data_IF_224412230678
#
_entry.id   IF_224412230678
#
_cell.length_a   1.000
_cell.length_b   1.000
_cell.length_c   1.000
_cell.angle_alpha   90.00
_cell.angle_beta   90.00
_cell.angle_gamma   90.00
#
_symmetry.space_group_name_H-M   'P 1'
#
loop_
_entity.id
_entity.type
_entity.pdbx_description
1 polymer ?
#
# COMPACT_ATOMS: atom_id res chain seq x y z
N UNK A 1 64.93 -16.67 -4.55
CA UNK A 1 65.73 -18.00 -5.49
C UNK A 1 64.24 -18.13 -6.47
N UNK A 2 64.77 -17.56 -7.57
CA UNK A 2 65.43 -18.32 -8.58
C UNK A 2 63.97 -18.98 -9.42
N UNK A 3 63.05 -18.55 -10.52
CA UNK A 3 63.69 -18.34 -11.60
C UNK A 3 62.05 -18.35 -12.65
N UNK A 4 62.23 -17.30 -13.70
CA UNK A 4 61.59 -16.88 -14.65
C UNK A 4 62.89 -17.48 -16.07
N UNK A 5 62.42 -18.05 -16.92
CA UNK A 5 61.85 -16.89 -18.34
C UNK A 5 61.44 -18.17 -19.57
N UNK A 6 61.00 -17.41 -20.30
CA UNK A 6 60.62 -18.17 -21.72
C UNK A 6 60.11 -17.72 -22.86
N UNK A 7 59.34 -16.70 -23.57
CA UNK A 7 59.80 -15.90 -24.37
C UNK A 7 60.03 -17.13 -26.04
N UNK A 8 59.49 -16.98 -27.08
CA UNK A 8 59.67 -16.61 -28.76
C UNK A 8 58.45 -16.28 -29.23
N UNK A 9 58.47 -15.63 -30.11
CA UNK A 9 58.65 -15.28 -31.57
C UNK A 9 58.30 -15.66 -33.04
N UNK A 10 58.07 -15.21 -33.63
CA UNK A 10 57.83 -14.35 -34.99
C UNK A 10 58.56 -15.59 -36.30
N UNK A 11 58.14 -15.58 -37.29
CA UNK A 11 58.05 -14.47 -38.44
C UNK A 11 57.12 -14.91 -40.10
N UNK A 12 57.36 -14.00 -40.79
CA UNK A 12 57.58 -13.87 -42.03
C UNK A 12 55.83 -13.68 -42.55
N UNK A 13 56.09 -12.74 -43.28
CA UNK A 13 56.59 -12.32 -44.48
C UNK A 13 55.93 -12.44 -45.82
N UNK A 14 56.04 -11.68 -46.76
CA UNK A 14 56.01 -11.12 -48.39
C UNK A 14 55.16 -11.38 -49.27
N UNK A 15 55.11 -10.47 -50.57
CA UNK A 15 55.54 -9.80 -51.20
C UNK A 15 54.08 -9.41 -52.23
N UNK A 16 54.30 -7.99 -52.62
CA UNK A 16 54.12 -6.98 -53.74
C UNK A 16 54.37 -8.09 -55.39
N UNK A 17 54.02 -8.03 -56.32
CA UNK A 17 53.44 -6.38 -57.09
C UNK A 17 52.80 -6.63 -58.49
N UNK A 18 52.23 -5.53 -58.61
CA UNK A 18 51.56 -4.91 -60.32
C UNK A 18 51.02 -3.86 -60.32
N UNK A 19 51.33 -2.60 -61.05
CA UNK A 19 51.30 -1.59 -61.70
C UNK A 19 50.48 -1.78 -63.31
N UNK A 20 49.52 -1.00 -62.98
CA UNK A 20 49.68 -0.25 -64.54
C UNK A 20 48.90 0.91 -64.82
N UNK A 21 49.05 2.16 -64.80
CA UNK A 21 48.68 3.12 -65.72
C UNK A 21 47.55 3.42 -66.99
N UNK A 22 46.79 4.04 -66.52
CA UNK A 22 46.21 5.25 -67.96
C UNK A 22 45.00 5.83 -67.63
N UNK A 23 45.82 7.83 -67.68
CA UNK A 23 44.65 8.75 -68.75
C UNK A 23 43.94 8.83 -67.94
N UNK A 24 43.72 10.23 -67.66
CA UNK A 24 43.30 11.78 -67.53
C UNK A 24 41.83 11.70 -68.36
N UNK A 25 40.86 11.87 -68.28
CA UNK A 25 39.60 13.33 -68.71
C UNK A 25 38.82 13.87 -67.92
N UNK A 26 38.28 15.00 -68.02
CA UNK A 26 37.39 15.56 -66.76
C UNK A 26 35.91 15.68 -66.80
N UNK A 27 35.09 15.56 -65.57
CA UNK A 27 33.59 15.96 -66.10
C UNK A 27 33.31 16.49 -64.38
N UNK A 28 33.86 17.30 -64.49
CA UNK A 28 33.53 18.74 -63.40
C UNK A 28 32.76 19.39 -63.73
N UNK A 29 31.53 19.29 -63.09
CA UNK A 29 30.03 20.48 -63.29
C UNK A 29 28.75 19.97 -62.81
N UNK A 30 28.68 18.36 -62.44
CA UNK A 30 27.56 18.13 -62.10
C UNK A 30 27.40 17.61 -60.43
N UNK A 31 28.57 17.65 -59.75
CA UNK A 31 28.85 17.20 -58.60
C UNK A 31 28.29 18.04 -57.42
N UNK A 32 28.13 19.71 -57.50
CA UNK A 32 28.07 20.20 -56.72
C UNK A 32 26.40 20.70 -56.80
N UNK A 33 25.39 20.61 -57.19
CA UNK A 33 23.90 20.24 -57.49
C UNK A 33 23.41 19.12 -56.13
N UNK A 34 24.26 18.17 -56.23
CA UNK A 34 23.53 16.95 -55.60
C UNK A 34 24.05 17.05 -54.09
N UNK A 35 25.26 17.66 -53.67
CA UNK A 35 25.70 18.22 -52.34
C UNK A 35 24.56 19.31 -51.51
N UNK A 36 24.16 20.34 -52.44
CA UNK A 36 23.07 20.79 -51.53
C UNK A 36 21.40 20.55 -51.32
N UNK A 37 21.43 19.40 -52.46
CA UNK A 37 20.10 19.34 -52.01
C UNK A 37 20.02 17.94 -50.85
N UNK A 38 21.12 17.64 -50.42
CA UNK A 38 21.31 16.24 -49.21
C UNK A 38 21.60 17.29 -48.10
N UNK A 39 22.30 18.74 -48.11
CA UNK A 39 22.31 19.29 -46.87
C UNK A 39 20.74 20.14 -46.28
N UNK A 40 19.89 20.25 -47.38
CA UNK A 40 18.31 20.86 -47.16
C UNK A 40 17.75 19.45 -46.40
N UNK A 41 17.75 18.13 -46.56
CA UNK A 41 16.94 17.42 -46.62
C UNK A 41 17.50 17.06 -45.00
N UNK A 42 18.22 17.43 -44.53
CA UNK A 42 19.01 16.92 -43.22
C UNK A 42 18.55 17.95 -42.15
N UNK A 43 17.91 19.04 -42.26
CA UNK A 43 17.14 20.05 -41.39
C UNK A 43 16.48 19.74 -41.01
N UNK A 44 15.41 18.43 -41.69
CA UNK A 44 13.60 18.27 -41.11
C UNK A 44 13.50 17.26 -40.22
N UNK A 45 14.90 16.37 -39.83
CA UNK A 45 14.82 15.61 -38.36
C UNK A 45 15.66 15.92 -37.23
N UNK A 46 15.43 17.30 -36.47
CA UNK A 46 15.71 17.58 -35.59
C UNK A 46 14.24 16.70 -34.79
N UNK A 47 14.89 16.01 -33.78
CA UNK A 47 13.64 15.73 -33.13
C UNK A 47 13.02 17.00 -32.59
N UNK A 48 11.70 17.08 -32.21
CA UNK A 48 10.62 18.32 -32.08
C UNK A 48 11.05 18.29 -30.55
N UNK A 49 11.44 19.13 -29.78
CA UNK A 49 11.54 19.23 -28.29
C UNK A 49 10.18 18.26 -27.68
N UNK A 50 10.53 17.65 -27.22
CA UNK A 50 9.13 16.95 -26.84
C UNK A 50 8.08 17.70 -26.12
N UNK A 51 6.71 17.82 -26.90
CA UNK A 51 5.56 18.58 -26.42
C UNK A 51 5.50 17.40 -24.66
N UNK A 52 6.08 18.41 -23.59
CA UNK A 52 5.50 17.47 -22.74
C UNK A 52 4.02 17.69 -22.67
N UNK A 53 3.17 16.94 -22.49
CA UNK A 53 2.14 16.61 -22.88
C UNK A 53 1.01 17.06 -21.65
N UNK A 54 1.07 18.22 -21.87
CA UNK A 54 0.16 19.23 -20.70
C UNK A 54 -1.25 18.62 -20.84
N UNK A 55 -1.11 17.83 -19.50
CA UNK A 55 -1.95 16.39 -18.95
C UNK A 55 -3.19 17.42 -19.09
N UNK A 56 -4.17 16.50 -19.87
CA UNK A 56 -5.79 17.38 -19.92
C UNK A 56 -6.16 17.08 -18.47
N UNK A 57 -6.53 18.56 -17.94
CA UNK A 57 -7.30 18.59 -16.55
C UNK A 57 -8.09 17.29 -16.24
N UNK A 58 -8.12 16.47 -15.28
CA UNK A 58 -8.94 15.13 -14.89
C UNK A 58 -10.01 16.50 -15.01
N UNK A 59 -11.03 15.41 -15.90
CA UNK A 59 -12.10 15.45 -15.85
C UNK A 59 -13.17 16.08 -14.32
N UNK A 60 -13.43 17.01 -14.97
CA UNK A 60 -14.37 17.62 -13.13
C UNK A 60 -14.48 16.83 -12.22
N UNK A 61 -13.66 16.28 -11.34
CA UNK A 61 -14.20 15.77 -10.10
C UNK A 61 -15.68 16.41 -9.56
N UNK A 62 -16.82 15.48 -10.35
CA UNK A 62 -18.04 15.57 -10.07
C UNK A 62 -18.77 15.19 -8.91
N UNK A 63 -17.69 15.94 -7.89
CA UNK A 63 -18.10 15.79 -5.95
C UNK A 63 -18.68 16.76 -5.54
N UNK A 64 -19.89 17.01 -4.95
CA UNK A 64 -20.55 18.01 -4.23
C UNK A 64 -19.99 17.78 -3.12
N UNK A 65 -19.39 18.48 -2.18
CA UNK A 65 -18.97 18.58 -0.99
C UNK A 65 -20.18 19.28 -0.21
N UNK A 66 -20.53 18.23 0.52
CA UNK A 66 -21.72 19.02 1.65
C UNK A 66 -21.32 19.39 2.73
N UNK A 67 -22.25 20.12 3.69
CA UNK A 67 -22.07 21.10 4.92
C UNK A 67 -21.07 19.90 5.90
N UNK A 68 -20.14 20.25 6.64
CA UNK A 68 -19.28 19.44 7.32
C UNK A 68 -19.98 18.96 8.59
N UNK A 69 -19.31 17.72 9.03
CA UNK A 69 -19.73 17.61 10.84
C UNK A 69 -18.51 17.76 11.22
N UNK A 70 -18.29 17.98 12.11
CA UNK A 70 -17.02 18.34 13.75
C UNK A 70 -17.08 18.03 14.89
N UNK A 71 -16.55 17.58 15.10
CA UNK A 71 -16.12 17.34 16.44
C UNK A 71 -14.44 17.05 16.86
N UNK A 72 -14.73 18.66 18.24
CA UNK A 72 -13.00 18.92 18.69
C UNK A 72 -12.36 19.61 17.74
N UNK A 73 -10.88 18.88 17.16
CA UNK A 73 -10.43 19.34 16.27
C UNK A 73 -10.76 18.81 14.72
N UNK A 74 -11.19 18.05 14.56
CA UNK A 74 -11.36 16.96 13.49
C UNK A 74 -12.78 17.94 12.57
N UNK A 75 -12.59 18.02 11.25
CA UNK A 75 -13.77 18.53 10.99
C UNK A 75 -13.88 16.81 9.19
N UNK A 76 -15.16 16.71 8.74
CA UNK A 76 -15.36 15.52 8.45
C UNK A 76 -16.09 16.66 7.08
N UNK A 77 -15.89 16.63 5.78
CA UNK A 77 -16.99 17.11 4.76
C UNK A 77 -17.40 15.88 3.58
N UNK A 78 -18.78 15.43 4.31
CA UNK A 78 -18.94 14.18 3.06
C UNK A 78 -19.19 14.64 1.84
N UNK A 79 -18.68 13.69 0.86
CA UNK A 79 -18.80 14.25 -0.19
C UNK A 79 -20.07 12.77 -0.67
N UNK A 80 -20.68 13.39 -2.31
CA UNK A 80 -21.91 12.59 -2.58
C UNK A 80 -21.23 12.89 -4.35
N UNK A 81 -20.94 12.18 -4.89
CA UNK A 81 -20.94 11.38 -6.43
C UNK A 81 -21.50 10.63 -6.99
N UNK A 82 -20.79 10.13 -8.32
CA UNK A 82 -21.36 8.78 -9.16
C UNK A 82 -21.32 8.04 -8.07
N UNK A 83 -22.77 6.44 -7.96
CA UNK A 83 -22.53 5.71 -7.04
C UNK A 83 -22.25 4.57 -7.62
N UNK A 84 -21.24 3.75 -8.35
CA UNK A 84 -21.23 2.61 -9.37
C UNK A 84 -21.53 1.69 -8.45
N UNK A 85 -21.84 0.48 -8.74
CA UNK A 85 -22.81 -0.86 -8.24
C UNK A 85 -20.94 -1.35 -8.13
N UNK A 86 -20.57 -1.43 -6.71
CA UNK A 86 -19.39 -2.38 -6.13
C UNK A 86 -19.81 -3.50 -5.39
N UNK A 87 -20.90 -4.48 -5.77
CA UNK A 87 -20.97 -5.92 -5.37
C UNK A 87 -20.05 -6.80 -5.29
N UNK A 88 -19.20 -6.26 -6.88
CA UNK A 88 -18.34 -7.85 -6.95
C UNK A 88 -16.89 -7.34 -6.41
N UNK A 89 -17.22 -6.45 -5.23
CA UNK A 89 -15.77 -5.98 -4.21
C UNK A 89 -16.08 -6.46 -2.71
N UNK A 90 -14.77 -6.53 -2.29
CA UNK A 90 -14.73 -7.64 -0.99
C UNK A 90 -14.02 -6.45 0.13
N UNK A 91 -13.75 -6.38 1.34
CA UNK A 91 -12.92 -5.67 1.84
C UNK A 91 -12.24 -6.65 3.02
N UNK A 92 -11.19 -6.53 3.00
CA UNK A 92 -10.05 -7.10 3.89
C UNK A 92 -11.00 -7.75 5.45
N UNK A 93 -11.40 -6.63 5.61
CA UNK A 93 -12.18 -7.45 6.80
C UNK A 93 -13.78 -8.49 6.82
N UNK A 94 -14.40 -8.07 5.61
CA UNK A 94 -15.49 -8.91 5.51
C UNK A 94 -14.57 -10.40 4.77
N UNK A 95 -13.79 -10.44 4.01
CA UNK A 95 -12.73 -11.73 3.86
C UNK A 95 -11.76 -12.52 4.94
N UNK A 96 -11.09 -11.82 5.63
CA UNK A 96 -10.60 -12.30 6.74
C UNK A 96 -11.37 -12.75 7.62
N UNK A 97 -13.17 -12.34 8.11
CA UNK A 97 -13.87 -12.17 9.10
C UNK A 97 -14.68 -13.79 8.60
N UNK A 98 -14.69 -14.46 7.06
CA UNK A 98 -15.38 -15.12 6.45
C UNK A 98 -14.77 -16.40 5.85
N UNK A 99 -13.23 -15.87 6.18
CA UNK A 99 -12.53 -16.96 6.51
C UNK A 99 -11.89 -17.20 5.04
N UNK A 100 -12.58 -16.30 3.17
CA UNK A 100 -12.56 -16.41 2.66
C UNK A 100 -11.00 -15.92 1.45
N UNK A 101 -10.63 -15.33 2.54
CA UNK A 101 -9.42 -14.51 2.01
C UNK A 101 -8.26 -15.08 3.50
N UNK A 102 -7.10 -15.23 3.06
CA UNK A 102 -6.13 -15.67 3.79
C UNK A 102 -4.59 -15.16 3.87
N UNK A 103 -4.03 -14.75 4.58
CA UNK A 103 -2.73 -14.44 4.70
C UNK A 103 -2.00 -14.72 5.66
N UNK A 104 -0.89 -15.12 5.48
CA UNK A 104 0.10 -15.77 5.96
C UNK A 104 1.75 -15.17 5.69
N UNK A 105 2.52 -15.96 6.64
CA UNK A 105 4.30 -15.40 6.64
C UNK A 105 4.78 -16.38 4.84
N UNK A 106 5.67 -15.47 4.25
CA UNK A 106 5.26 -16.27 2.62
C UNK A 106 7.14 -17.12 3.23
N UNK A 107 6.93 -18.18 2.92
CA UNK A 107 8.44 -18.61 3.09
C UNK A 107 8.64 -19.43 4.40
N UNK A 108 7.38 -19.09 5.62
CA UNK A 108 7.75 -19.54 6.69
C UNK A 108 7.44 -21.40 6.28
N UNK A 109 7.88 -22.31 6.33
CA UNK A 109 7.59 -23.81 6.68
C UNK A 109 7.98 -24.11 8.01
N UNK A 110 6.58 -24.65 8.25
CA UNK A 110 6.12 -25.24 9.51
C UNK A 110 7.42 -26.88 9.52
N UNK A 111 8.10 -26.91 10.36
CA UNK A 111 8.32 -28.37 10.65
C UNK A 111 8.24 -28.68 11.95
N UNK A 112 7.24 -30.00 11.67
CA UNK A 112 7.51 -30.76 13.04
C UNK A 112 8.20 -31.42 13.64
N UNK A 113 9.17 -31.51 14.56
CA UNK A 113 10.81 -31.65 14.88
C UNK A 113 10.07 -33.25 16.17
N UNK A 114 10.29 -34.38 15.50
CA UNK A 114 10.11 -35.31 16.77
C UNK A 114 11.29 -35.29 18.01
N UNK A 115 10.73 -34.91 18.90
CA UNK A 115 11.69 -34.50 19.89
C UNK A 115 11.93 -36.00 20.91
N UNK A 116 12.67 -36.60 20.89
CA UNK A 116 12.60 -37.48 22.25
C UNK A 116 13.30 -36.97 23.47
N UNK A 117 11.68 -36.86 24.28
CA UNK A 117 12.23 -36.56 25.60
C UNK A 117 12.60 -37.20 26.66
N UNK A 118 12.89 -36.96 27.86
CA UNK A 118 13.93 -38.03 28.94
C UNK A 118 12.98 -38.64 29.32
N UNK A 119 11.92 -39.04 29.52
CA UNK A 119 10.38 -40.08 29.81
C UNK A 119 10.06 -40.83 28.56
N UNK A 120 10.63 -41.20 27.92
CA UNK A 120 10.42 -41.58 26.53
C UNK A 120 8.54 -41.36 25.65
N UNK A 121 8.33 -40.00 25.78
CA UNK A 121 7.09 -39.58 24.99
C UNK A 121 8.15 -38.68 24.07
N UNK A 122 7.27 -39.01 22.98
CA UNK A 122 7.53 -38.31 22.02
C UNK A 122 6.34 -37.07 22.14
N UNK A 123 6.95 -35.94 22.55
CA UNK A 123 6.54 -34.78 22.16
C UNK A 123 6.95 -33.84 21.14
N UNK A 124 5.86 -33.79 19.83
CA UNK A 124 5.67 -32.80 18.83
C UNK A 124 6.15 -31.14 18.96
N UNK A 125 7.25 -30.66 19.05
CA UNK A 125 7.37 -29.82 18.89
C UNK A 125 7.10 -28.70 17.60
N UNK A 126 6.46 -28.33 17.43
CA UNK A 126 6.37 -27.35 16.35
C UNK A 126 7.57 -26.05 16.19
N UNK A 127 8.63 -26.57 15.29
CA UNK A 127 9.57 -25.61 15.00
C UNK A 127 8.83 -25.07 13.71
N UNK A 128 9.10 -23.76 14.04
CA UNK A 128 8.94 -22.67 12.40
C UNK A 128 10.53 -22.40 11.85
N UNK A 129 10.84 -22.94 11.14
CA UNK A 129 12.23 -22.42 10.16
C UNK A 129 11.96 -21.14 9.38
N UNK A 130 12.50 -19.96 9.54
CA UNK A 130 12.47 -18.67 8.67
C UNK A 130 13.18 -18.95 8.03
N UNK A 131 13.65 -19.44 6.99
CA UNK A 131 15.00 -19.71 6.05
C UNK A 131 13.81 -18.93 4.50
N UNK A 132 14.09 -17.41 4.58
CA UNK A 132 13.77 -16.72 3.66
C UNK A 132 12.22 -16.25 3.57
N UNK A 133 12.09 -16.26 4.80
CA UNK A 133 10.62 -15.25 5.49
C UNK A 133 10.89 -13.64 4.43
N UNK A 134 10.58 -13.09 3.69
CA UNK A 134 10.85 -11.64 3.33
C UNK A 134 10.02 -10.93 4.29
N UNK A 135 10.70 -10.08 4.92
CA UNK A 135 10.31 -9.00 5.92
C UNK A 135 8.64 -7.98 5.55
N UNK A 136 9.20 -7.78 4.08
CA UNK A 136 8.43 -6.78 3.66
C UNK A 136 7.38 -7.61 2.36
N UNK A 137 7.19 -9.17 2.83
CA UNK A 137 6.20 -9.49 1.75
C UNK A 137 5.48 -10.35 2.44
N UNK A 138 4.06 -10.62 2.50
CA UNK A 138 3.23 -11.79 2.90
C UNK A 138 2.66 -12.22 1.95
N UNK A 139 2.27 -14.05 2.20
CA UNK A 139 1.19 -14.22 1.05
C UNK A 139 -0.51 -14.33 1.12
N UNK A 140 -1.23 -13.96 0.07
CA UNK A 140 -1.96 -13.83 0.54
C UNK A 140 -3.00 -15.01 -0.54
N UNK A 141 -4.03 -15.32 -0.46
CA UNK A 141 -5.11 -16.36 -0.95
C UNK A 141 -6.43 -15.05 -0.90
N UNK A 142 -6.85 -15.32 -2.12
CA UNK A 142 -8.67 -14.73 -2.30
C UNK A 142 -9.83 -15.89 -2.81
N UNK A 143 -10.12 -16.48 -1.97
CA UNK A 143 -10.92 -17.55 -2.33
C UNK A 143 -12.26 -17.11 -2.30
N UNK A 144 -12.62 -15.62 -2.45
CA UNK A 144 -14.25 -14.94 -2.02
C UNK A 144 -15.15 -15.24 -3.14
N UNK A 145 -14.19 -15.29 -4.25
CA UNK A 145 -15.50 -14.92 -5.65
C UNK A 145 -15.53 -14.26 -5.77
N UNK A 146 -15.33 -12.70 -5.55
CA UNK A 146 -15.10 -11.17 -5.34
C UNK A 146 -13.28 -11.28 -5.70
N UNK A 147 -13.43 -9.55 -6.13
CA UNK A 147 -12.13 -8.67 -5.90
C UNK A 147 -12.34 -8.01 -4.80
N UNK A 148 -10.88 -8.47 -3.81
CA UNK A 148 -10.29 -7.73 -2.72
C UNK A 148 -9.88 -6.60 -3.22
N UNK A 149 -10.42 -5.45 -2.37
CA UNK A 149 -10.27 -4.27 -2.67
C UNK A 149 -8.98 -3.92 -0.98
N UNK A 150 -7.79 -3.51 -0.98
CA UNK A 150 -6.51 -3.55 -0.68
C UNK A 150 -6.56 -1.62 -0.24
N UNK A 151 -6.81 -1.06 0.66
CA UNK A 151 -6.22 0.41 1.09
C UNK A 151 -4.73 0.11 1.64
N UNK A 152 -3.77 1.02 1.13
CA UNK A 152 -2.77 1.39 1.77
C UNK A 152 -3.15 1.91 3.73
N UNK A 153 -2.01 0.96 4.18
CA UNK A 153 -2.14 1.10 5.80
C UNK A 153 -3.20 0.01 6.32
N UNK A 154 -3.86 -0.77 5.62
CA UNK A 154 -4.86 -1.48 6.27
C UNK A 154 -4.16 -2.52 6.84
N UNK A 155 -4.32 -2.67 8.59
CA UNK A 155 -3.93 -3.15 9.14
C UNK A 155 -4.27 -4.62 9.69
N UNK A 156 -2.68 -5.57 9.85
CA UNK A 156 -2.80 -7.02 9.32
C UNK A 156 -1.90 -7.64 10.68
N UNK A 157 -2.25 -8.21 11.85
CA UNK A 157 -2.06 -8.54 12.68
C UNK A 157 -1.36 -10.44 12.81
N UNK A 158 -0.68 -10.57 13.99
CA UNK A 158 -0.19 -11.89 13.85
C UNK A 158 1.03 -12.39 13.58
N UNK A 159 1.36 -13.23 13.10
CA UNK A 159 2.43 -13.76 12.24
C UNK A 159 4.33 -13.27 13.65
N UNK A 160 5.03 -13.56 12.93
CA UNK A 160 6.21 -12.81 13.58
C UNK A 160 6.07 -11.09 14.07
N UNK A 161 5.94 -10.27 13.21
CA UNK A 161 5.69 -8.75 13.38
C UNK A 161 4.12 -8.37 13.07
N UNK A 162 3.49 -7.26 14.00
CA UNK A 162 2.58 -6.80 12.30
C UNK A 162 2.73 -5.74 11.27
N UNK A 163 1.97 -5.55 10.59
CA UNK A 163 2.16 -5.34 9.39
C UNK A 163 1.29 -4.04 8.92
N UNK A 164 1.24 -3.34 8.31
CA UNK A 164 0.10 -2.50 7.26
C UNK A 164 0.69 -2.94 5.55
N UNK A 165 -0.52 -2.71 5.49
CA UNK A 165 -0.39 -2.67 3.56
C UNK A 165 0.57 -1.78 2.97
N UNK A 166 1.18 -2.07 2.08
CA UNK A 166 2.09 -0.60 1.33
C UNK A 166 1.39 0.28 0.55
N UNK A 167 0.22 0.05 -0.36
CA UNK A 167 -0.13 0.21 -1.51
C UNK A 167 -1.49 -0.33 -1.47
N UNK A 168 -2.60 0.96 -2.29
CA UNK A 168 -3.39 0.38 -2.76
C UNK A 168 -3.42 -0.88 -3.80
N UNK A 169 -4.22 -1.69 -3.87
CA UNK A 169 -4.58 -3.09 -4.46
C UNK A 169 -5.58 -4.02 -4.94
N UNK A 170 -6.11 -3.96 -5.93
CA UNK A 170 -7.12 -5.21 -6.21
C UNK A 170 -6.20 -6.55 -6.49
N UNK A 171 -7.12 -7.42 -5.66
CA UNK A 171 -7.04 -8.50 -5.59
C UNK A 171 -7.75 -9.89 -6.46
N UNK A 172 -7.68 -10.26 -7.23
CA UNK A 172 -8.37 -11.08 -8.49
C UNK A 172 -8.94 -11.90 -7.28
N UNK A 173 -10.34 -12.92 -7.40
CA UNK A 173 -10.86 -13.99 -7.19
C UNK A 173 -9.92 -14.80 -7.95
N UNK A 174 -8.58 -15.59 -6.87
CA UNK A 174 -8.07 -16.68 -7.14
C UNK A 174 -7.59 -17.60 -6.88
N UNK A 175 -7.08 -19.05 -6.81
CA UNK A 175 -7.17 -19.72 -6.08
C UNK A 175 -5.44 -20.07 -5.69
N UNK A 176 -4.59 -19.25 -6.29
CA UNK A 176 -3.06 -19.03 -6.38
C UNK A 176 -2.35 -18.40 -5.39
N UNK A 177 -1.52 -18.24 -4.90
CA UNK A 177 -0.52 -17.39 -3.58
C UNK A 177 -0.15 -16.01 -4.41
N UNK A 178 -0.96 -15.22 -3.73
CA UNK A 178 -0.14 -13.73 -4.29
C UNK A 178 0.65 -13.21 -3.38
N UNK A 179 1.84 -12.19 -3.79
CA UNK A 179 2.42 -11.82 -2.87
C UNK A 179 1.93 -10.70 -2.40
N UNK A 180 1.94 -9.98 -0.92
CA UNK A 180 1.19 -8.80 -0.60
C UNK A 180 2.68 -7.96 -0.56
N UNK A 181 2.59 -6.97 -0.91
CA UNK A 181 3.68 -5.79 -0.01
C UNK A 181 3.70 -4.71 1.42
N UNK A 182 3.79 -5.45 2.23
CA UNK A 182 3.96 -4.55 3.22
C UNK A 182 4.76 -3.92 4.21
N UNK A 183 4.64 -3.36 5.08
CA UNK A 183 5.49 -2.71 6.11
C UNK A 183 5.23 -3.15 7.42
N UNK A 184 7.01 -3.60 8.49
CA UNK A 184 6.50 -4.09 9.62
C UNK A 184 5.89 -2.51 10.42
N UNK A 185 5.02 -2.59 11.00
CA UNK A 185 4.85 -1.82 12.16
C UNK A 185 4.94 -1.87 13.93
N UNK A 186 5.70 -3.29 14.02
CA UNK A 186 6.15 -3.44 15.51
C UNK A 186 7.82 -3.98 15.54
N UNK A 187 8.61 -3.03 15.91
CA UNK A 187 10.04 -3.21 15.21
C UNK A 187 10.51 -3.86 16.34
N UNK A 188 9.99 -4.31 17.52
CA UNK A 188 10.99 -4.64 18.72
C UNK A 188 10.63 -6.58 18.88
N UNK A 189 9.96 -6.85 18.34
CA UNK A 189 9.61 -8.23 18.08
C UNK A 189 9.35 -9.03 16.66
N UNK A 190 10.48 -9.85 16.94
CA UNK A 190 10.92 -10.76 16.24
C UNK A 190 10.76 -12.59 16.44
N UNK A 191 9.45 -12.60 17.22
CA UNK A 191 8.81 -13.70 17.60
C UNK A 191 7.44 -14.11 17.04
N UNK A 192 6.77 -15.08 16.76
CA UNK A 192 5.72 -15.41 16.37
C UNK A 192 4.56 -15.56 17.50
N UNK A 193 3.70 -14.76 17.47
CA UNK A 193 2.33 -14.61 18.25
C UNK A 193 2.17 -16.20 18.44
N UNK A 194 1.81 -16.99 19.24
CA UNK A 194 1.22 -18.06 19.77
C UNK A 194 -0.41 -17.81 19.81
N UNK A 195 -0.90 -17.70 18.71
CA UNK A 195 -2.83 -17.63 18.64
C UNK A 195 -3.15 -19.23 19.21
N UNK A 196 -2.72 -18.75 21.05
CA UNK A 196 -3.55 -20.28 21.47
C UNK A 196 -5.43 -20.46 20.74
N UNK A 197 -5.12 -21.34 20.02
CA UNK A 197 -6.79 -21.70 19.97
C UNK A 197 -6.71 -22.78 21.14
N UNK A 198 -7.61 -22.62 22.17
CA UNK A 198 -8.04 -23.16 23.16
C UNK A 198 -8.26 -24.81 22.99
N UNK A 199 -7.03 -25.54 23.76
CA UNK A 199 -7.75 -27.31 23.44
C UNK A 199 -7.66 -27.11 25.02
N UNK A 200 -8.44 -27.83 25.78
CA UNK A 200 -8.40 -27.79 27.07
C UNK A 200 -7.94 -28.14 28.21
N UNK A 201 -7.21 -27.72 29.29
CA UNK A 201 -7.22 -28.28 30.53
C UNK A 201 -5.44 -27.91 31.04
N UNK A 202 -5.46 -27.09 31.51
CA UNK A 202 -4.78 -27.34 33.35
C UNK A 202 -4.69 -25.96 33.90
N UNK A 203 -4.61 -25.82 35.09
CA UNK A 203 -4.45 -25.16 36.41
C UNK A 203 -3.23 -24.34 36.10
N UNK A 204 -2.73 -23.22 36.55
CA UNK A 204 -1.54 -22.65 36.71
C UNK A 204 -1.92 -20.74 36.87
N UNK A 205 -2.63 -20.05 38.07
CA UNK A 205 -3.06 -19.09 38.35
C UNK A 205 -2.18 -18.23 37.80
N UNK A 206 -2.39 -17.22 36.68
CA UNK A 206 -1.94 -15.97 36.62
C UNK A 206 -3.07 -14.63 36.24
N UNK A 207 -3.27 -13.86 37.08
CA UNK A 207 -4.22 -12.67 36.95
C UNK A 207 -4.23 -12.02 35.69
N UNK A 208 -5.61 -12.80 34.78
CA UNK A 208 -5.83 -12.02 33.67
C UNK A 208 -6.35 -10.65 34.07
N UNK A 209 -5.52 -9.52 33.85
CA UNK A 209 -6.24 -8.03 33.98
C UNK A 209 -7.36 -8.28 32.44
N UNK A 210 -8.70 -8.15 32.44
CA UNK A 210 -9.58 -8.29 31.26
C UNK A 210 -9.69 -6.91 30.31
N UNK A 211 -9.16 -7.68 29.15
CA UNK A 211 -8.81 -7.17 27.70
C UNK A 211 -10.73 -7.96 27.44
N UNK A 212 -11.44 -6.77 26.53
CA UNK A 212 -12.85 -6.57 26.09
C UNK A 212 -12.71 -7.63 25.02
N UNK A 213 -13.60 -9.20 25.69
CA UNK A 213 -13.37 -9.93 24.92
C UNK A 213 -15.01 -9.78 23.52
N UNK A 214 -14.54 -9.38 22.71
CA UNK A 214 -15.56 -9.46 21.20
C UNK A 214 -15.62 -10.85 20.83
N UNK A 215 -16.70 -11.31 21.54
CA UNK A 215 -17.21 -12.62 21.42
C UNK A 215 -16.82 -13.34 19.73
N UNK A 216 -16.07 -13.63 19.74
CA UNK A 216 -15.49 -14.26 18.07
C UNK A 216 -16.19 -15.91 17.89
N UNK A 217 -17.28 -15.87 17.31
CA UNK A 217 -17.96 -17.26 16.95
C UNK A 217 -16.80 -17.93 16.74
N UNK A 218 -16.48 -18.99 16.65
CA UNK A 218 -15.87 -20.12 16.30
C UNK A 218 -15.56 -20.32 14.59
N UNK A 219 -14.42 -20.07 14.43
CA UNK A 219 -13.80 -19.93 13.29
C UNK A 219 -13.85 -21.72 12.91
N UNK A 220 -14.70 -21.96 12.01
CA UNK A 220 -14.35 -23.35 11.12
C UNK A 220 -13.09 -23.48 10.38
N UNK A 221 -12.14 -24.45 11.03
CA UNK A 221 -11.42 -25.26 10.72
C UNK A 221 -10.87 -24.74 9.09
N UNK A 222 -10.33 -24.26 8.59
CA UNK A 222 -10.41 -23.92 6.91
C UNK A 222 -9.92 -25.11 6.49
N UNK A 223 -9.78 -25.73 5.37
CA UNK A 223 -9.03 -26.79 4.65
C UNK A 223 -7.67 -26.01 4.28
N UNK A 224 -6.92 -27.11 4.45
CA UNK A 224 -5.35 -26.52 4.54
C UNK A 224 -5.30 -25.94 2.54
N UNK A 225 -5.38 -24.48 2.83
CA UNK A 225 -4.74 -23.97 1.40
C UNK A 225 -3.35 -23.58 1.04
N UNK A 226 -2.69 -24.50 1.56
CA UNK A 226 -1.15 -24.74 1.28
C UNK A 226 -0.29 -23.59 0.94
N UNK A 227 -0.88 -22.88 2.30
CA UNK A 227 0.00 -21.40 3.16
C UNK A 227 0.30 -21.93 4.58
N UNK A 228 1.70 -22.66 4.55
CA UNK A 228 2.45 -22.93 5.67
C UNK A 228 3.25 -21.74 6.32
N UNK A 229 2.52 -21.27 7.13
CA UNK A 229 2.92 -20.02 7.46
C UNK A 229 2.36 -19.48 8.76
N UNK A 230 2.95 -18.75 10.13
CA UNK A 230 2.08 -18.03 11.04
C UNK A 230 0.82 -17.25 10.15
N UNK A 231 -0.33 -17.02 10.62
CA UNK A 231 -1.48 -16.40 9.55
C UNK A 231 -1.40 -15.47 9.90
N UNK A 232 -2.01 -13.98 9.44
CA UNK A 232 -2.41 -12.63 9.90
C UNK A 232 -4.27 -12.52 10.00
N UNK A 233 -4.70 -11.61 11.18
CA UNK A 233 -5.85 -11.03 10.61
C UNK A 233 -5.53 -9.97 10.45
N UNK A 234 -7.06 -9.17 10.04
CA UNK A 234 -7.22 -8.12 10.12
C UNK A 234 -7.59 -7.52 11.70
N UNK A 235 -6.68 -6.53 11.87
CA UNK A 235 -7.20 -5.80 12.95
C UNK A 235 -8.52 -4.93 12.77
N UNK A 236 -8.84 -4.56 11.99
CA UNK A 236 -10.24 -3.63 11.63
C UNK A 236 -10.07 -2.52 11.48
N UNK A 237 -8.94 -2.21 11.00
CA UNK A 237 -7.72 -0.55 11.38
C UNK A 237 -6.42 -0.38 10.22
N UNK A 238 -7.09 0.87 10.11
CA UNK A 238 -6.59 1.33 9.03
C UNK A 238 -5.35 2.40 9.68
N UNK A 239 -4.36 2.45 9.37
CA UNK A 239 -3.01 3.66 10.19
C UNK A 239 -3.26 4.69 9.84
N UNK A 240 -3.19 5.92 10.79
CA UNK A 240 -3.66 7.09 10.39
C UNK A 240 -3.14 7.97 9.48
N UNK A 241 -3.24 9.25 9.07
CA UNK A 241 -2.69 9.86 7.56
C UNK A 241 -1.67 9.46 7.42
N UNK A 242 -0.82 10.00 8.64
CA UNK A 242 0.85 10.20 8.04
C UNK A 242 1.22 8.98 7.97
N UNK A 243 0.75 7.82 8.33
CA UNK A 243 1.69 6.55 8.69
C UNK A 243 1.30 6.06 7.24
N UNK A 244 0.22 6.34 6.23
CA UNK A 244 -0.62 5.67 4.98
C UNK A 244 0.39 6.57 4.51
N UNK A 245 0.87 7.90 4.94
CA UNK A 245 1.75 8.44 3.87
C UNK A 245 3.12 7.72 3.61
N UNK A 246 3.78 7.61 4.72
CA UNK A 246 4.70 7.14 4.75
C UNK A 246 4.77 5.61 4.28
N UNK A 247 3.88 4.81 4.05
CA UNK A 247 3.73 3.29 3.67
C UNK A 247 3.34 3.72 2.16
N UNK A 248 2.59 4.60 1.40
CA UNK A 248 2.30 4.42 -0.04
C UNK A 248 2.98 5.54 -0.17
N UNK A 249 3.60 6.68 0.14
CA UNK A 249 4.15 7.93 -1.00
C UNK A 249 5.33 7.85 -0.80
N UNK A 250 5.98 7.50 0.59
CA UNK A 250 8.09 7.32 0.60
C UNK A 250 7.59 6.04 0.41
N UNK A 251 7.49 5.26 0.66
CA UNK A 251 7.82 3.42 0.81
C UNK A 251 9.18 3.43 1.15
N UNK A 252 9.12 3.83 2.42
CA UNK A 252 10.14 3.37 3.47
C UNK A 252 10.41 3.03 4.32
N UNK A 253 10.72 1.78 5.24
CA UNK A 253 10.53 0.94 6.15
C UNK A 253 11.08 2.00 7.71
N UNK A 254 12.02 2.79 7.21
CA UNK A 254 12.53 3.35 8.14
C UNK A 254 12.05 4.58 8.41
N UNK A 255 11.23 5.12 7.13
CA UNK A 255 9.86 6.13 8.03
C UNK A 255 8.76 5.76 8.17
N UNK A 256 8.00 4.28 8.08
CA UNK A 256 6.99 3.69 8.70
C UNK A 256 7.46 3.67 10.20
N UNK A 257 9.14 2.66 10.41
CA UNK A 257 8.85 3.17 12.34
C UNK A 257 8.93 4.69 12.78
N UNK A 258 9.73 5.14 11.70
CA UNK A 258 9.91 6.55 12.95
C UNK A 258 8.65 7.04 13.03
N UNK A 259 7.15 7.15 12.07
CA UNK A 259 5.92 7.43 12.25
C UNK A 259 5.31 6.56 13.56
N UNK A 260 5.84 5.46 13.36
CA UNK A 260 5.12 4.82 14.28
C UNK A 260 5.81 5.01 15.88
N UNK A 261 6.76 5.26 15.83
CA UNK A 261 7.58 5.79 17.57
C UNK A 261 7.22 7.32 17.71
N UNK A 262 7.18 8.16 16.68
CA UNK A 262 6.12 9.46 17.21
C UNK A 262 5.03 9.24 17.45
N UNK A 263 4.21 8.77 16.97
CA UNK A 263 2.81 8.57 16.69
C UNK A 263 2.54 7.88 18.54
N UNK A 264 3.08 6.51 18.70
CA UNK A 264 2.82 6.09 19.98
C UNK A 264 3.76 6.88 21.25
N UNK A 265 5.22 7.79 20.92
CA UNK A 265 5.32 8.83 21.67
C UNK A 265 4.35 9.90 21.89
N UNK A 266 3.79 10.47 20.91
CA UNK A 266 2.84 11.10 21.17
C UNK A 266 1.50 10.59 21.71
N UNK A 267 1.35 10.04 21.85
CA UNK A 267 0.09 9.03 22.88
C UNK A 267 0.30 8.61 24.03
N UNK A 268 1.33 8.42 24.68
CA UNK A 268 1.88 7.92 25.21
C UNK A 268 1.76 6.12 25.26
N UNK A 269 1.43 5.66 24.36
CA UNK A 269 1.27 4.46 24.04
C UNK A 269 3.02 3.73 24.06
N UNK A 270 3.78 3.86 23.77
CA UNK A 270 5.41 3.83 23.83
C UNK A 270 5.63 2.16 24.59
N UNK A 271 6.32 1.09 24.15
CA UNK A 271 5.78 -0.22 24.85
C UNK A 271 7.50 -0.70 24.14
N UNK A 272 7.45 -1.93 24.93
CA UNK A 272 8.85 -2.76 24.71
C UNK A 272 9.10 -2.66 23.25
N UNK A 273 7.96 -3.42 22.32
CA UNK A 273 8.00 -3.54 20.68
C UNK A 273 7.58 -2.81 20.25
N UNK A 274 7.30 -1.40 20.72
CA UNK A 274 6.84 -0.83 19.94
C UNK A 274 5.88 -0.39 18.87
N UNK A 275 4.84 -1.71 19.23
CA UNK A 275 3.41 -1.91 18.23
C UNK A 275 3.14 -0.97 17.76
N UNK A 276 2.42 -0.66 16.81
CA UNK A 276 1.56 0.12 16.60
C UNK A 276 -0.16 0.26 17.03
N UNK A 277 0.02 -1.75 16.87
CA UNK A 277 -1.41 -2.47 17.82
C UNK A 277 -1.95 -1.49 19.18
N UNK A 278 -0.32 -1.03 20.13
CA UNK A 278 -1.17 -0.56 21.17
C UNK A 278 -1.86 0.99 20.90
N UNK A 279 -2.11 1.48 20.18
CA UNK A 279 -2.84 2.58 19.86
C UNK A 279 -4.70 2.37 20.10
N UNK A 280 -4.43 1.23 19.52
CA UNK A 280 -5.61 0.64 19.31
C UNK A 280 -6.91 0.02 21.01
N UNK A 281 -5.37 -0.84 20.93
CA UNK A 281 -5.59 -1.68 23.11
C UNK A 281 -5.66 -0.85 23.95
N UNK A 282 -4.58 0.61 23.92
CA UNK A 282 -5.17 1.09 25.40
C UNK A 282 -6.36 1.73 25.46
N UNK A 283 -7.12 1.16 26.59
CA UNK A 283 -8.15 1.95 27.22
C UNK A 283 -9.09 3.09 27.51
N UNK A 284 -7.48 4.33 27.48
CA UNK A 284 -8.24 5.52 27.50
C UNK A 284 -8.06 6.11 26.03
N UNK A 285 -7.06 5.31 25.00
CA UNK A 285 -7.22 6.29 23.62
C UNK A 285 -8.06 5.52 23.02
N UNK A 286 -8.56 3.99 23.24
CA UNK A 286 -9.73 3.68 22.75
C UNK A 286 -11.37 4.24 23.31
N UNK A 287 -11.38 4.38 24.20
CA UNK A 287 -12.53 5.64 25.05
C UNK A 287 -12.40 6.50 24.31
N UNK A 288 -11.73 7.25 24.17
CA UNK A 288 -11.75 8.66 23.12
C UNK A 288 -11.52 8.87 21.56
N UNK A 289 -11.46 7.75 21.28
CA UNK A 289 -11.55 7.21 20.13
C UNK A 289 -13.12 7.06 19.75
N UNK A 290 -13.89 6.11 20.59
CA UNK A 290 -15.19 6.01 20.75
C UNK A 290 -16.20 7.09 20.52
N UNK A 291 -15.56 8.23 21.63
CA UNK A 291 -16.50 9.59 21.40
C UNK A 291 -16.23 10.21 19.49
N UNK A 292 -14.92 10.25 19.00
CA UNK A 292 -15.49 10.54 17.78
C UNK A 292 -16.08 10.28 17.58
N UNK A 293 -16.03 8.81 17.29
CA UNK A 293 -17.06 7.88 16.26
C UNK A 293 -18.55 7.54 16.78
N UNK A 294 -18.39 8.06 18.13
CA UNK A 294 -19.92 8.24 18.28
C UNK A 294 -20.88 9.67 17.96
N UNK A 295 -19.70 10.72 17.54
CA UNK A 295 -20.06 12.13 17.14
C UNK A 295 -19.94 12.23 15.81
N UNK A 296 -19.56 11.49 14.57
CA UNK A 296 -19.14 11.50 13.31
C UNK A 296 -19.78 10.11 13.02
N UNK A 297 -19.82 9.46 13.03
CA UNK A 297 -19.97 8.20 12.11
C UNK A 297 -21.49 8.04 11.55
N UNK A 298 -22.36 8.28 11.99
CA UNK A 298 -23.88 8.40 11.56
C UNK A 298 -24.12 9.78 10.65
N UNK A 299 -23.55 10.56 11.42
CA UNK A 299 -23.63 11.96 10.32
C UNK A 299 -22.99 12.31 9.05
N UNK A 300 -22.28 11.04 8.71
CA UNK A 300 -21.07 11.37 7.52
C UNK A 300 -22.24 10.20 6.90
N UNK A 301 -22.41 8.99 7.22
CA UNK A 301 -22.93 8.00 6.37
C UNK A 301 -24.74 8.51 5.86
N UNK A 302 -24.40 9.48 4.81
CA UNK A 302 -26.12 9.86 4.34
C UNK A 302 -26.02 9.40 2.94
N UNK A 303 -27.39 9.09 1.96
CA UNK A 303 -27.28 8.70 1.06
C UNK A 303 -26.75 9.53 -0.24
N UNK A 304 -26.36 8.43 -0.61
CA UNK A 304 -25.09 9.00 -2.38
C UNK A 304 -23.57 9.39 -1.58
N UNK A 305 -23.24 9.22 -0.44
CA UNK A 305 -22.20 9.76 0.38
C UNK A 305 -20.88 8.79 -0.06
N UNK A 306 -20.14 8.90 -0.79
CA UNK A 306 -19.25 8.06 -1.73
C UNK A 306 -17.89 8.42 -0.66
N UNK A 307 -17.45 9.38 -0.19
CA UNK A 307 -15.93 9.48 0.59
C UNK A 307 -16.11 11.09 1.36
N UNK A 308 -14.66 11.04 2.01
CA UNK A 308 -14.88 12.62 2.38
C UNK A 308 -13.75 13.20 2.21
N UNK A 309 -13.68 14.74 2.76
CA UNK A 309 -12.58 15.22 3.08
C UNK A 309 -12.39 15.62 4.03
N UNK A 310 -11.04 15.32 4.72
CA UNK A 310 -10.71 15.43 6.13
C UNK A 310 -9.69 16.71 6.48
N UNK A 311 -10.32 17.63 7.78
CA UNK A 311 -9.47 18.63 8.05
C UNK A 311 -9.36 18.55 9.41
N UNK A 312 -8.24 18.76 9.80
CA UNK A 312 -7.36 18.89 11.05
C UNK A 312 -6.84 20.12 11.87
N UNK A 313 -7.55 20.55 12.81
CA UNK A 313 -6.95 21.93 13.10
C UNK A 313 -7.48 22.85 12.67
N UNK A 314 -8.71 22.99 11.40
CA UNK A 314 -8.79 24.33 10.28
C UNK A 314 -8.37 23.90 9.28
N UNK A 315 -7.93 22.99 8.83
CA UNK A 315 -6.51 22.85 7.39
C UNK A 315 -7.31 21.45 7.05
N UNK A 316 -7.80 21.39 5.68
CA UNK A 316 -8.08 20.08 4.85
C UNK A 316 -6.48 19.65 4.96
N UNK A 317 -6.56 17.79 4.91
CA UNK A 317 -5.29 17.49 5.24
C UNK A 317 -5.29 16.07 4.06
N UNK A 318 -6.58 15.56 3.72
CA UNK A 318 -7.12 14.47 3.28
C UNK A 318 -8.08 14.37 2.58
N UNK A 319 -8.09 13.33 1.95
CA UNK A 319 -9.21 12.83 1.11
C UNK A 319 -9.42 11.87 0.91
N UNK A 320 -10.51 10.79 0.97
CA UNK A 320 -10.62 9.33 0.68
C UNK A 320 -12.22 8.95 -0.36
N UNK A 321 -12.04 8.69 -1.50
CA UNK A 321 -13.06 8.60 -1.88
C UNK A 321 -13.39 7.25 -2.75
N UNK A 322 -14.44 6.82 -3.10
CA UNK A 322 -14.26 5.30 -3.21
C UNK A 322 -15.39 5.55 -4.26
N UNK A 323 -15.74 4.57 -5.30
CA UNK A 323 -16.13 4.21 -7.01
C UNK A 323 -17.89 4.06 -6.13
N UNK A 324 -18.31 3.67 -5.42
CA UNK A 324 -19.83 3.93 -4.69
C UNK A 324 -19.97 4.07 -3.21
N UNK A 325 -20.75 4.17 -2.64
CA UNK A 325 -21.46 4.38 -1.05
C UNK A 325 -21.62 2.85 -0.33
N UNK A 326 -21.61 1.92 -1.31
CA UNK A 326 -21.52 0.90 0.06
C UNK A 326 -20.15 0.76 0.15
N UNK A 327 -19.10 0.44 -0.98
CA UNK A 327 -17.73 0.59 -0.22
C UNK A 327 -17.32 1.09 0.81
N UNK A 328 -17.92 3.00 0.28
CA UNK A 328 -17.38 3.78 1.25
C UNK A 328 -17.90 3.17 2.52
N UNK A 329 -19.42 3.26 2.83
CA UNK A 329 -19.98 2.67 4.32
C UNK A 329 -18.88 1.58 4.79
N UNK A 330 -18.79 0.59 4.07
CA UNK A 330 -17.53 -0.42 4.28
C UNK A 330 -16.20 -0.04 5.09
N UNK A 331 -15.65 0.72 4.75
CA UNK A 331 -14.16 1.40 5.32
C UNK A 331 -14.70 2.32 5.97
N UNK A 332 -15.41 3.08 5.88
CA UNK A 332 -15.96 4.13 6.66
C UNK A 332 -15.87 3.99 8.38
N UNK A 333 -16.05 3.01 9.23
CA UNK A 333 -15.46 2.58 10.35
C UNK A 333 -14.06 2.72 10.94
N UNK A 334 -13.43 2.25 9.96
CA UNK A 334 -11.71 2.34 10.25
C UNK A 334 -11.16 3.34 9.64
N UNK A 335 -11.65 4.02 8.65
CA UNK A 335 -11.29 5.46 8.17
C UNK A 335 -11.59 6.42 8.72
N UNK A 336 -12.52 6.51 9.77
CA UNK A 336 -12.85 7.59 11.05
C UNK A 336 -12.21 7.06 11.92
N UNK A 337 -11.52 5.99 12.51
CA UNK A 337 -10.64 5.80 13.79
C UNK A 337 -9.54 6.02 13.06
N UNK A 338 -8.68 5.77 12.28
CA UNK A 338 -7.90 6.32 11.88
C UNK A 338 -7.58 8.34 11.93
N UNK A 339 -8.28 8.75 11.10
CA UNK A 339 -8.73 9.97 11.34
C UNK A 339 -8.57 10.85 12.43
N UNK A 340 -9.00 10.13 13.45
CA UNK A 340 -9.40 10.35 14.83
C UNK A 340 -7.87 9.97 15.66
N UNK A 341 -7.31 8.99 15.70
CA UNK A 341 -6.02 8.81 15.50
C UNK A 341 -4.89 9.87 15.71
N UNK A 342 -5.00 10.33 14.12
CA UNK A 342 -4.35 11.78 13.82
C UNK A 342 -4.48 12.64 14.35
N UNK A 343 -5.81 12.77 14.96
CA UNK A 343 -6.47 14.50 15.46
C UNK A 343 -6.02 14.51 17.53
N UNK A 344 -5.98 12.99 17.56
CA UNK A 344 -4.86 12.81 18.99
C UNK A 344 -4.28 13.60 19.38
N UNK A 345 -3.77 13.98 20.96
CA UNK A 345 -2.59 14.77 21.11
C UNK A 345 -1.94 15.92 20.64
N UNK A 346 -2.76 16.21 19.66
CA UNK A 346 -2.55 17.59 19.06
C UNK A 346 -3.00 18.78 19.93
N UNK A 347 -2.59 20.26 19.90
CA UNK A 347 -3.53 21.36 20.24
C UNK A 347 -4.67 21.39 19.28
N UNK A 348 -5.61 21.46 20.32
CA UNK A 348 -7.57 21.63 19.75
C UNK A 348 -7.47 23.08 19.53
N UNK A 349 -7.28 23.41 17.95
CA UNK A 349 -8.00 24.77 17.77
C UNK A 349 -9.83 24.54 17.23
N UNK A 350 -9.96 25.13 17.39
CA UNK A 350 -11.57 25.49 17.23
C UNK A 350 -11.90 26.37 15.81
N UNK A 351 -10.86 26.52 15.31
CA UNK A 351 -10.73 27.03 13.22
C UNK A 351 -11.61 26.13 13.07
N UNK A 352 -12.48 26.44 11.56
CA UNK A 352 -13.38 25.47 11.08
C UNK A 352 -13.45 25.83 9.45
N UNK A 353 -12.96 24.93 8.88
CA UNK A 353 -12.65 25.05 7.78
C UNK A 353 -14.39 25.10 6.99
N UNK A 354 -13.85 25.96 5.74
CA UNK A 354 -15.01 26.00 4.63
C UNK A 354 -15.01 24.95 3.80
N UNK A 355 -16.90 24.85 2.94
CA UNK A 355 -16.77 24.01 1.91
C UNK A 355 -15.87 24.71 0.53
N UNK A 356 -15.46 25.72 0.41
CA UNK A 356 -15.02 26.16 -0.56
C UNK A 356 -13.46 25.75 -0.23
N UNK A 357 -13.08 25.53 1.09
CA UNK A 357 -11.67 25.50 1.40
C UNK A 357 -11.60 23.81 0.64
N UNK A 358 -12.43 23.06 1.38
CA UNK A 358 -12.70 21.53 0.93
C UNK A 358 -12.52 21.49 -0.71
N UNK A 359 -13.28 21.87 -1.05
CA UNK A 359 -13.52 22.56 -2.72
C UNK A 359 -11.82 22.73 -3.34
N UNK A 360 -11.37 23.79 -2.92
CA UNK A 360 -10.12 24.10 -3.13
C UNK A 360 -9.24 22.77 -3.12
N UNK A 361 -9.37 22.12 -1.80
CA UNK A 361 -8.66 21.14 -1.56
C UNK A 361 -8.67 20.07 -2.96
N UNK A 362 -9.15 19.21 -2.99
CA UNK A 362 -9.85 19.00 -4.15
C UNK A 362 -9.48 18.92 -5.75
N UNK A 363 -9.73 20.94 -5.80
CA UNK A 363 -9.56 21.11 -7.12
C UNK A 363 -7.70 20.44 -7.69
N UNK A 364 -6.82 20.66 -6.40
CA UNK A 364 -5.73 21.14 -6.52
C UNK A 364 -4.83 19.55 -7.06
N UNK A 365 -4.75 19.30 -8.66
CA UNK A 365 -5.13 18.25 -8.93
C UNK A 365 -3.67 17.82 -9.89
N UNK A 366 -2.80 18.87 -10.33
CA UNK A 366 -1.92 18.90 -11.50
C UNK A 366 -0.41 18.33 -10.44
N UNK A 367 0.30 18.07 -11.57
CA UNK A 367 1.52 17.44 -10.89
C UNK A 367 2.27 16.59 -12.11
N UNK A 368 3.75 15.46 -11.58
CA UNK A 368 3.89 14.82 -12.08
C UNK A 368 3.71 13.38 -11.84
N UNK A 369 3.14 12.83 -12.89
CA UNK A 369 2.54 11.32 -13.06
C UNK A 369 2.88 10.30 -13.14
N UNK A 370 2.35 9.50 -12.98
CA UNK A 370 3.16 7.86 -12.66
C UNK A 370 2.28 6.99 -12.66
N UNK A 371 2.47 5.99 -12.90
CA UNK A 371 1.68 4.62 -13.18
C UNK A 371 2.26 3.60 -12.87
N UNK A 372 1.65 2.74 -11.82
CA UNK A 372 2.24 1.43 -11.78
C UNK A 372 0.78 0.64 -12.15
N UNK A 373 0.56 -0.47 -13.26
CA UNK A 373 0.01 -1.56 -14.07
C UNK A 373 0.19 -2.67 -13.10
N UNK A 374 -0.88 -3.35 -12.80
CA UNK A 374 -0.78 -5.09 -12.88
C UNK A 374 -2.00 -5.51 -14.00
N UNK A 375 -1.26 -6.01 -15.39
CA UNK A 375 -2.05 -6.16 -16.44
C UNK A 375 -3.19 -6.62 -15.75
N UNK A 376 -4.42 -6.40 -16.85
CA UNK A 376 -5.59 -6.90 -16.84
C UNK A 376 -6.49 -6.89 -15.42
N UNK A 377 -5.90 -6.64 -14.45
CA UNK A 377 -6.46 -6.57 -13.44
C UNK A 377 -6.43 -5.10 -12.74
N UNK A 378 -5.62 -4.12 -12.34
CA UNK A 378 -6.11 -2.76 -12.23
C UNK A 378 -4.62 -1.62 -12.36
N UNK A 379 -4.79 -0.61 -12.48
CA UNK A 379 -3.33 0.50 -12.57
C UNK A 379 -3.70 1.38 -10.82
N UNK A 380 -2.39 1.98 -10.81
CA UNK A 380 -2.50 2.89 -9.23
C UNK A 380 -1.68 4.42 -9.88
N UNK A 381 -2.61 4.79 -10.23
CA UNK A 381 -2.00 6.32 -10.68
C UNK A 381 -1.74 7.19 -9.57
N UNK A 382 -0.46 7.75 -9.38
CA UNK A 382 0.00 8.53 -8.27
C UNK A 382 0.15 9.92 -9.50
N UNK A 383 -0.25 10.81 -8.55
CA UNK A 383 0.21 12.54 -8.90
C UNK A 383 0.74 13.37 -7.95
N UNK A 384 1.88 13.80 -7.88
CA UNK A 384 2.54 14.39 -6.85
C UNK A 384 3.00 15.82 -7.40
N UNK A 385 3.40 16.41 -6.24
CA UNK A 385 3.82 17.60 -5.96
C UNK A 385 4.51 17.94 -4.89
N UNK A 386 5.07 18.55 -4.31
CA UNK A 386 5.88 19.11 -3.51
C UNK A 386 4.94 19.31 -2.15
N UNK A 387 3.48 19.87 -2.09
CA UNK A 387 2.67 19.83 -1.07
C UNK A 387 1.76 18.74 -0.79
N UNK A 388 1.60 18.08 -1.85
CA UNK A 388 1.00 16.57 -1.88
C UNK A 388 1.14 15.31 -2.89
N UNK A 389 0.28 14.48 -2.51
CA UNK A 389 0.11 13.38 -3.30
C UNK A 389 -1.08 12.93 -3.67
N UNK A 390 -1.38 12.50 -5.02
CA UNK A 390 -2.68 12.08 -5.22
C UNK A 390 -2.80 10.10 -5.86
N UNK A 391 -3.28 9.72 -5.12
CA UNK A 391 -3.68 8.26 -6.02
C UNK A 391 -4.82 7.66 -6.34
N UNK A 392 -4.17 7.25 -7.69
CA UNK A 392 -6.20 5.95 -8.39
C UNK A 392 -5.80 5.05 -8.46
N UNK A 393 -6.45 4.36 -7.78
CA UNK A 393 -6.59 3.02 -8.29
C UNK A 393 -7.81 2.68 -9.13
N UNK A 394 -7.78 2.43 -10.10
CA UNK A 394 -8.60 2.08 -11.30
C UNK A 394 -8.67 0.54 -11.52
N UNK A 395 -9.88 -0.09 -11.41
CA UNK A 395 -9.99 -1.62 -12.45
C UNK A 395 -9.75 -1.63 -13.75
N UNK A 396 -9.33 -1.87 -14.78
CA UNK A 396 -9.07 -2.10 -15.81
C UNK A 396 -9.20 -3.48 -16.13
N UNK A 397 -9.60 -4.18 -15.52
CA UNK A 397 -10.80 -5.65 -15.74
C UNK A 397 -12.02 -5.49 -16.70
N UNK A 398 -12.70 -4.33 -16.48
CA UNK A 398 -13.82 -4.22 -16.76
C UNK A 398 -13.76 -3.61 -18.13
N UNK A 399 -15.00 -3.68 -18.97
CA UNK A 399 -14.92 -3.15 -20.10
C UNK A 399 -14.39 -1.17 -20.63
N UNK A 400 -15.17 -0.83 -19.40
CA UNK A 400 -14.76 0.84 -19.19
C UNK A 400 -13.87 0.71 -18.14
N UNK A 401 -12.72 1.23 -17.92
CA UNK A 401 -11.89 1.67 -16.41
C UNK A 401 -12.90 2.34 -15.19
N UNK A 402 -13.12 1.49 -14.08
CA UNK A 402 -13.81 2.20 -13.17
C UNK A 402 -12.44 2.51 -12.01
N UNK A 403 -12.77 3.90 -11.59
CA UNK A 403 -11.87 4.35 -10.59
C UNK A 403 -12.48 3.99 -9.10
N UNK A 404 -11.93 3.20 -8.66
CA UNK A 404 -12.12 2.39 -7.49
C UNK A 404 -12.18 2.97 -6.19
N UNK A 405 -10.71 3.75 -6.05
CA UNK A 405 -10.36 4.55 -5.03
C UNK A 405 -9.48 5.51 -5.18
N UNK A 406 -9.82 6.61 -5.25
CA UNK A 406 -9.28 7.97 -4.95
C UNK A 406 -8.91 8.51 -3.47
N UNK A 407 -7.33 8.62 -3.25
CA UNK A 407 -6.71 9.32 -2.05
C UNK A 407 -6.40 10.45 -2.07
N UNK A 408 -6.47 11.26 -1.55
CA UNK A 408 -5.56 12.83 -1.44
C UNK A 408 -4.69 13.27 -0.57
N UNK A 409 -3.43 13.08 -0.18
CA UNK A 409 -2.62 13.91 0.88
C UNK A 409 -1.64 14.80 0.96
N UNK A 410 -1.83 15.25 2.37
CA UNK A 410 -1.13 16.47 2.29
C UNK A 410 0.66 16.08 2.64
N UNK A 411 1.73 16.65 1.85
CA UNK A 411 2.89 16.30 2.97
C UNK A 411 3.43 17.23 3.70
#
# INVERSE_FOLDING_TARGET
>A
MTHNPGSRLFPGSRFFPGSRFFTRRPASRFLLAALCACALLSAALAPAPGRVARAKGHPELAWEVLAPVSYKNLTIFPLRGGDAATDAYITLDEGTRNGTVVIAERGAQTATRRVRGASNRQIQQAVSYNEGASVNELALVNKSGKKLLLLSGEVVVGGQQDRIVQEDRIIPPVSVTVALSVFCVEHGRWTARTTSYGGGGSRGGGRMVGGVSAERAPVQALPDDGLAGAKFDSLGAVAHPKLRAAAQDQKEQTAVWSEVSANNKKLGTSNSTDTYQEVYSNRQIAATLEDYVRALQREVLRPGVVGVVVARNGKPIWADIFAGSRLFAAYWPKLLKSYAVDALGDNTSDARPTVEEARGYLARLNGTVSTTTQEGVYQLVKTEQPAYAVFELRDISLAAPLRLHFNKMDR
#
